data_IF_766891732125
#
_entry.id   IF_766891732125
#
_cell.length_a   1.000
_cell.length_b   1.000
_cell.length_c   1.000
_cell.angle_alpha   90.00
_cell.angle_beta   90.00
_cell.angle_gamma   90.00
#
_symmetry.space_group_name_H-M   'P 1'
#
loop_
_entity.id
_entity.type
_entity.pdbx_description
1 polymer ?
#
# COMPACT_ATOMS: atom_id res chain seq x y z
N UNK A 1 -18.35 10.63 11.25
CA UNK A 1 -18.38 11.50 9.94
C UNK A 1 -16.76 12.17 10.42
N UNK A 2 -15.58 11.68 9.56
CA UNK A 2 -14.38 12.67 10.14
C UNK A 2 -13.75 13.11 8.69
N UNK A 3 -13.19 14.38 8.67
CA UNK A 3 -12.93 15.43 7.84
C UNK A 3 -10.99 14.80 7.92
N UNK A 4 -10.48 14.68 7.29
CA UNK A 4 -9.05 13.75 7.00
C UNK A 4 -8.54 14.07 5.05
N UNK A 5 -7.37 14.10 5.34
CA UNK A 5 -6.41 13.65 4.23
C UNK A 5 -6.05 12.27 3.87
N UNK A 6 -6.41 11.51 2.98
CA UNK A 6 -5.68 9.77 3.04
C UNK A 6 -4.07 9.84 2.16
N UNK A 7 -3.71 8.78 1.71
CA UNK A 7 -2.24 8.59 0.94
C UNK A 7 -2.56 9.49 -0.63
N UNK A 8 -3.81 9.95 -1.10
CA UNK A 8 -3.99 10.87 -2.23
C UNK A 8 -3.90 12.33 -1.70
N UNK A 9 -3.46 12.89 -1.69
CA UNK A 9 -2.91 14.43 -1.34
C UNK A 9 -3.58 15.56 -2.14
N UNK A 10 -4.00 14.93 -3.22
CA UNK A 10 -5.15 15.63 -3.82
C UNK A 10 -6.01 15.59 -3.79
N UNK A 11 -7.19 14.58 -2.44
CA UNK A 11 -8.19 14.49 -1.85
C UNK A 11 -8.15 15.75 -1.08
N UNK A 12 -8.72 16.88 -1.30
CA UNK A 12 -8.48 18.48 -0.49
C UNK A 12 -9.18 18.15 0.95
N UNK A 13 -10.68 18.12 1.46
CA UNK A 13 -10.95 17.56 2.41
C UNK A 13 -12.13 16.70 2.33
N UNK A 14 -11.67 15.38 2.65
CA UNK A 14 -12.10 13.75 2.37
C UNK A 14 -13.19 13.57 3.30
N UNK A 15 -14.28 12.79 3.14
CA UNK A 15 -14.72 12.23 4.35
C UNK A 15 -14.33 10.93 4.29
N UNK A 16 -14.73 10.56 5.50
CA UNK A 16 -14.11 9.43 5.71
C UNK A 16 -13.23 8.49 4.87
N UNK A 17 -11.95 8.66 4.28
CA UNK A 17 -11.26 8.06 3.23
C UNK A 17 -10.76 6.58 3.71
N UNK A 18 -11.06 5.43 3.30
CA UNK A 18 -11.10 4.24 2.98
C UNK A 18 -10.13 3.78 3.27
N UNK A 19 -8.73 3.80 3.21
CA UNK A 19 -7.61 3.93 3.31
C UNK A 19 -7.45 4.40 5.26
N UNK A 20 -7.84 5.59 5.38
CA UNK A 20 -7.92 5.92 6.51
C UNK A 20 -8.45 4.96 7.37
N UNK A 21 -9.65 5.74 7.36
CA UNK A 21 -10.63 4.41 8.43
C UNK A 21 -10.38 2.92 8.61
N UNK A 22 -10.10 2.38 7.82
CA UNK A 22 -9.42 0.92 7.73
C UNK A 22 -7.76 0.99 8.28
N UNK A 23 -7.33 1.69 8.24
CA UNK A 23 -5.79 1.36 9.09
C UNK A 23 -6.06 1.86 10.53
N UNK A 24 -6.97 3.16 10.43
CA UNK A 24 -7.69 3.09 12.25
C UNK A 24 -8.19 2.03 12.82
N UNK A 25 -9.12 1.41 11.96
CA UNK A 25 -9.78 0.09 12.51
C UNK A 25 -8.57 -1.13 13.05
N UNK A 26 -8.27 -1.35 11.74
CA UNK A 26 -7.20 -2.68 11.93
C UNK A 26 -6.39 -2.24 13.40
N UNK A 27 -5.99 -0.46 13.35
CA UNK A 27 -4.66 -0.48 14.46
C UNK A 27 -5.01 -0.70 15.89
N UNK A 28 -6.70 -0.71 16.08
CA UNK A 28 -7.70 -0.90 16.73
C UNK A 28 -8.06 -2.09 17.71
N UNK A 29 -8.41 -3.36 16.25
CA UNK A 29 -8.08 -4.88 16.18
C UNK A 29 -7.21 -5.24 17.14
N UNK A 30 -5.91 -4.52 16.41
CA UNK A 30 -4.22 -5.34 16.83
C UNK A 30 -4.32 -4.21 18.00
N UNK A 31 -4.46 -3.71 18.50
CA UNK A 31 -4.52 -2.85 20.40
C UNK A 31 -5.37 -3.26 21.17
N UNK A 32 -6.39 -4.26 20.92
CA UNK A 32 -7.62 -4.76 21.61
C UNK A 32 -6.99 -6.37 21.94
N UNK A 33 -6.02 -7.04 20.60
CA UNK A 33 -5.84 -8.24 20.60
C UNK A 33 -4.67 -8.36 21.49
N UNK A 34 -3.90 -7.50 21.85
CA UNK A 34 -2.75 -6.81 22.19
C UNK A 34 -2.98 -7.20 23.83
N UNK A 35 -4.04 -6.18 24.09
CA UNK A 35 -4.53 -5.87 25.65
C UNK A 35 -5.05 -7.57 25.77
N UNK A 36 -5.79 -8.14 25.03
CA UNK A 36 -5.98 -9.23 25.77
C UNK A 36 -5.13 -10.88 25.99
N UNK A 37 -4.32 -10.85 25.27
CA UNK A 37 -3.05 -11.34 24.74
C UNK A 37 -2.37 -11.47 26.22
N UNK A 38 -1.95 -10.14 26.47
CA UNK A 38 -1.01 -9.07 27.87
C UNK A 38 -1.82 -9.64 29.37
N UNK A 39 -2.99 -9.85 28.74
CA UNK A 39 -3.99 -9.67 30.24
C UNK A 39 -4.25 -11.45 30.39
N UNK A 40 -3.80 -12.22 29.41
CA UNK A 40 -4.36 -13.40 29.81
C UNK A 40 -2.90 -14.73 30.24
N UNK A 41 -1.38 -14.22 29.16
CA UNK A 41 -0.62 -14.66 28.79
C UNK A 41 0.97 -13.78 29.78
N UNK A 42 0.72 -12.65 30.07
CA UNK A 42 1.38 -11.58 30.94
C UNK A 42 1.28 -10.97 31.76
N UNK A 43 0.13 -10.96 33.04
CA UNK A 43 -0.34 -10.03 33.53
C UNK A 43 0.16 -8.96 34.51
N UNK A 44 1.65 -9.52 34.61
CA UNK A 44 2.67 -8.37 35.50
C UNK A 44 2.90 -7.02 34.46
N UNK A 45 3.07 -7.61 33.38
CA UNK A 45 3.18 -6.59 32.24
C UNK A 45 2.11 -5.53 31.76
N UNK A 46 0.71 -6.33 31.94
CA UNK A 46 -0.33 -5.91 31.64
C UNK A 46 -0.47 -4.13 32.99
N UNK A 47 -0.46 -5.03 34.11
CA UNK A 47 -0.64 -4.18 35.37
C UNK A 47 0.72 -2.89 35.13
N UNK A 48 2.06 -2.98 34.71
CA UNK A 48 2.54 -2.20 34.45
C UNK A 48 2.90 -1.10 33.69
N UNK A 49 2.08 -1.67 32.00
CA UNK A 49 1.88 -0.86 30.90
C UNK A 49 0.45 0.17 31.19
N UNK A 50 -0.46 -1.09 31.54
CA UNK A 50 -1.97 -0.39 31.83
C UNK A 50 -2.10 0.72 33.57
N UNK A 51 -0.98 0.92 34.08
CA UNK A 51 -0.71 2.09 35.03
C UNK A 51 0.23 2.84 34.39
N UNK A 52 1.30 2.46 33.71
CA UNK A 52 1.81 3.65 33.09
C UNK A 52 1.59 4.52 31.92
N UNK A 53 0.55 3.85 31.25
CA UNK A 53 -0.89 4.95 30.00
C UNK A 53 -1.51 5.17 30.38
N UNK A 54 -1.94 5.00 32.05
CA UNK A 54 -3.32 5.23 32.52
C UNK A 54 -4.71 4.34 31.74
N UNK A 55 -4.37 3.33 31.23
CA UNK A 55 -5.17 2.73 30.08
C UNK A 55 -6.36 2.25 31.40
N UNK A 56 -7.76 2.47 31.04
CA UNK A 56 -9.14 1.61 31.67
C UNK A 56 -9.35 0.22 30.60
N UNK A 57 -9.31 -0.70 30.90
CA UNK A 57 -10.37 -1.69 30.15
C UNK A 57 -11.24 -1.36 29.80
N UNK A 58 -12.11 -0.25 30.02
CA UNK A 58 -13.48 0.02 29.60
C UNK A 58 -13.44 0.78 28.40
N UNK A 59 -11.57 1.42 28.00
CA UNK A 59 -11.70 1.60 26.77
C UNK A 59 -11.58 1.14 25.31
N UNK A 60 -11.67 -0.28 25.76
CA UNK A 60 -11.79 -1.50 24.72
C UNK A 60 -12.98 -1.61 24.15
N UNK A 61 -14.15 -1.42 25.42
CA UNK A 61 -15.48 -1.44 24.60
C UNK A 61 -15.72 -0.35 23.62
N UNK A 62 -15.17 1.02 24.25
CA UNK A 62 -15.17 2.27 23.18
C UNK A 62 -14.78 1.90 21.76
N UNK A 63 -13.50 1.77 22.10
CA UNK A 63 -12.58 0.44 20.33
C UNK A 63 -13.43 -0.02 19.77
N UNK A 64 -14.03 -1.16 20.30
CA UNK A 64 -14.93 -1.88 19.70
C UNK A 64 -16.24 -1.30 19.36
N UNK A 65 -16.67 -0.53 19.67
CA UNK A 65 -17.72 0.44 19.13
C UNK A 65 -17.13 1.15 17.83
N UNK A 66 -16.35 2.17 18.19
CA UNK A 66 -15.69 2.16 16.84
C UNK A 66 -15.28 1.11 15.67
N UNK A 67 -14.64 0.20 16.18
CA UNK A 67 -14.50 -0.92 14.61
C UNK A 67 -15.76 -1.13 14.29
N UNK A 68 -17.32 -1.61 14.82
CA UNK A 68 -18.21 -1.71 14.52
C UNK A 68 -19.22 -1.15 14.00
N UNK A 69 -18.92 -0.02 14.13
CA UNK A 69 -19.56 1.53 13.23
C UNK A 69 -19.17 2.22 12.63
N UNK A 70 -17.69 2.27 12.61
CA UNK A 70 -16.50 2.75 11.42
C UNK A 70 -17.43 2.51 9.93
N UNK A 71 -17.06 3.16 9.23
CA UNK A 71 -17.53 3.26 7.97
C UNK A 71 -16.33 3.00 7.09
N UNK A 72 -16.58 1.95 6.08
CA UNK A 72 -15.44 2.09 4.69
C UNK A 72 -16.38 1.88 3.95
N UNK A 73 -15.78 2.75 2.79
CA UNK A 73 -17.07 2.99 1.58
C UNK A 73 -16.38 1.53 0.39
N UNK A 74 -18.01 0.75 0.51
CA UNK A 74 -17.70 -0.10 -0.46
C UNK A 74 -18.89 -0.18 -1.51
N UNK A 75 -19.15 -0.14 -2.88
CA UNK A 75 -19.64 -0.62 -3.53
C UNK A 75 -19.95 -1.93 -3.93
N UNK A 76 -20.87 -2.66 -3.53
CA UNK A 76 -20.45 -4.53 -3.34
C UNK A 76 -21.55 -4.54 -5.00
N UNK A 77 -22.01 -3.57 -5.22
CA UNK A 77 -22.29 -4.02 -7.07
C UNK A 77 -21.31 -4.40 -7.87
N UNK A 78 -20.79 -3.01 -7.92
CA UNK A 78 -19.27 -2.91 -8.61
C UNK A 78 -17.68 -3.74 -7.48
N UNK A 79 -18.01 -4.22 -6.57
CA UNK A 79 -16.91 -4.58 -5.88
C UNK A 79 -16.03 -3.76 -5.83
N UNK A 80 -16.18 -2.90 -5.38
CA UNK A 80 -14.80 -1.65 -5.07
C UNK A 80 -14.95 -1.05 -4.11
N UNK A 81 -13.67 -0.88 -3.67
CA UNK A 81 -14.08 0.23 -2.18
C UNK A 81 -13.56 1.76 -3.37
N UNK A 82 -14.72 2.35 -2.39
CA UNK A 82 -14.52 3.92 -2.81
C UNK A 82 -13.75 4.71 -1.97
N UNK A 83 -12.70 5.89 -2.53
CA UNK A 83 -11.74 6.41 -1.83
C UNK A 83 -12.28 6.99 -0.54
N UNK A 84 -13.48 8.01 -0.74
CA UNK A 84 -14.01 8.69 -0.05
C UNK A 84 -15.50 9.27 -0.25
N UNK A 85 -16.40 9.52 0.58
CA UNK A 85 -17.60 9.41 0.57
C UNK A 85 -17.89 10.76 -0.68
N UNK A 86 -17.46 11.86 -1.26
CA UNK A 86 -17.20 12.75 -2.35
C UNK A 86 -16.09 12.31 -3.54
N UNK A 87 -15.44 11.18 -3.66
CA UNK A 87 -14.44 11.08 -4.09
C UNK A 87 -15.72 11.01 -5.68
N UNK A 88 -17.14 10.31 -5.92
CA UNK A 88 -17.79 10.03 -7.10
C UNK A 88 -18.30 11.44 -7.96
N UNK A 89 -18.01 12.42 -7.00
CA UNK A 89 -19.05 13.70 -6.80
C UNK A 89 -18.01 15.17 -8.14
N UNK A 90 -16.61 14.38 -7.55
CA UNK A 90 -15.69 15.29 -8.43
C UNK A 90 -15.37 15.43 -9.55
N UNK A 91 -15.29 16.56 -10.36
CA UNK A 91 -15.12 16.57 -11.73
C UNK A 91 -14.39 15.83 -12.59
N UNK A 92 -14.37 15.38 -13.25
CA UNK A 92 -13.52 14.52 -14.14
C UNK A 92 -12.60 15.17 -14.67
N UNK A 93 -11.02 15.19 -15.20
CA UNK A 93 -10.44 15.24 -15.54
C UNK A 93 -9.44 14.66 -17.12
N UNK A 94 -9.57 15.01 -18.27
CA UNK A 94 -8.91 14.63 -19.40
C UNK A 94 -7.32 14.33 -19.33
N UNK A 95 -6.52 13.60 -18.48
CA UNK A 95 -5.39 13.56 -17.57
C UNK A 95 -4.39 13.66 -18.94
N UNK A 96 -4.68 12.77 -20.04
CA UNK A 96 -3.95 12.65 -21.24
C UNK A 96 -3.73 14.65 -21.67
N UNK A 97 -4.63 15.01 -21.68
CA UNK A 97 -4.34 16.68 -21.96
C UNK A 97 -3.18 17.56 -21.07
N UNK A 98 -3.34 17.11 -19.93
CA UNK A 98 -2.23 17.72 -19.42
C UNK A 98 -0.62 17.18 -18.91
N UNK A 99 -0.85 15.82 -18.57
CA UNK A 99 -0.06 14.82 -18.41
C UNK A 99 0.65 14.22 -19.32
N UNK A 100 1.76 14.74 -20.05
CA UNK A 100 2.86 14.27 -20.98
C UNK A 100 3.76 13.72 -20.96
N UNK A 101 4.49 14.21 -19.66
CA UNK A 101 5.61 13.72 -18.99
C UNK A 101 5.33 13.41 -17.65
N UNK A 102 6.34 12.78 -16.88
CA UNK A 102 6.01 12.46 -15.23
C UNK A 102 5.93 12.88 -13.98
N UNK A 103 6.41 14.70 -14.66
CA UNK A 103 6.15 15.87 -13.57
C UNK A 103 5.04 15.59 -13.12
N UNK A 104 5.44 16.60 -11.59
CA UNK A 104 3.76 16.28 -11.14
C UNK A 104 3.03 17.38 -11.81
N UNK A 105 1.70 17.46 -11.66
CA UNK A 105 1.04 18.04 -12.23
C UNK A 105 0.32 19.50 -11.73
N UNK A 106 0.81 19.59 -10.61
CA UNK A 106 0.83 21.15 -10.22
C UNK A 106 1.48 21.93 -10.28
N UNK A 107 2.50 21.54 -11.36
CA UNK A 107 3.32 22.73 -11.86
C UNK A 107 2.35 23.93 -13.35
N UNK A 108 1.13 22.61 -13.47
CA UNK A 108 0.70 23.16 -14.89
C UNK A 108 -0.91 23.39 -14.40
N UNK A 109 -1.65 22.95 -12.82
CA UNK A 109 -2.90 23.60 -12.55
C UNK A 109 -2.36 23.46 -11.06
N UNK A 110 -3.21 24.49 -11.14
CA UNK A 110 -2.77 25.09 -9.35
C UNK A 110 -3.78 23.91 -8.31
N UNK A 111 -2.83 24.12 -7.62
CA UNK A 111 -3.42 22.64 -6.35
C UNK A 111 -4.52 22.70 -5.80
N UNK A 112 -5.18 23.51 -5.48
CA UNK A 112 -6.36 23.92 -5.22
C UNK A 112 -7.32 23.76 -6.19
N UNK A 113 -7.09 23.94 -7.60
CA UNK A 113 -8.28 22.96 -8.36
C UNK A 113 -7.88 21.23 -8.78
N UNK A 114 -6.54 21.09 -8.77
CA UNK A 114 -6.82 19.60 -8.44
C UNK A 114 -7.45 19.20 -7.55
N UNK A 115 -7.58 19.67 -6.60
CA UNK A 115 -8.54 18.92 -5.45
C UNK A 115 -10.07 18.93 -5.61
N UNK A 116 -10.30 19.84 -6.68
CA UNK A 116 -11.84 19.45 -7.39
C UNK A 116 -12.13 18.43 -8.42
N UNK A 117 -10.82 17.63 -8.83
CA UNK A 117 -11.02 17.00 -9.84
C UNK A 117 -10.93 15.33 -9.56
N UNK A 118 -11.34 14.98 -10.04
CA UNK A 118 -10.96 13.25 -10.01
C UNK A 118 -9.92 12.61 -10.52
N UNK A 119 -9.11 12.69 -9.62
CA UNK A 119 -7.56 12.49 -10.34
C UNK A 119 -7.04 12.10 -8.97
N UNK A 120 -6.15 11.32 -8.84
CA UNK A 120 -5.43 11.29 -7.32
C UNK A 120 -3.20 11.07 -7.75
N UNK A 121 -3.23 11.62 -6.43
CA UNK A 121 -1.86 12.25 -6.81
C UNK A 121 -0.78 10.60 -6.47
N UNK A 122 -1.24 9.82 -5.79
CA UNK A 122 -0.36 9.07 -5.43
C UNK A 122 -1.68 7.08 -5.18
N UNK A 123 -1.23 6.14 -5.23
CA UNK A 123 -2.14 5.27 -4.76
C UNK A 123 -2.79 5.36 -2.99
N UNK A 124 -3.86 5.27 -2.92
CA UNK A 124 -4.83 5.25 -1.76
C UNK A 124 -5.70 4.04 -1.84
N UNK A 125 -6.59 3.65 -2.21
CA UNK A 125 -7.27 2.78 -2.36
C UNK A 125 -6.40 1.11 -2.67
N UNK A 126 -5.61 1.16 -3.83
CA UNK A 126 -4.91 0.72 -4.09
C UNK A 126 -3.69 0.23 -3.00
N UNK A 127 -3.35 1.16 -2.82
CA UNK A 127 -2.33 1.33 -1.22
C UNK A 127 -2.91 -0.17 -0.52
N UNK A 128 -4.11 0.69 0.25
CA UNK A 128 -4.70 -0.33 1.32
C UNK A 128 -4.80 -1.73 0.42
N UNK A 129 -4.56 -1.93 -0.79
CA UNK A 129 -5.00 -3.48 -1.38
C UNK A 129 -3.56 -4.04 -0.99
N UNK A 130 -2.54 -3.32 -1.52
CA UNK A 130 -1.31 -4.12 -1.69
C UNK A 130 -0.59 -4.29 -0.44
N UNK A 131 -0.77 -3.36 0.82
CA UNK A 131 -0.46 -3.91 2.06
C UNK A 131 -1.06 -4.96 3.02
N UNK A 132 -2.17 -5.37 2.10
CA UNK A 132 -2.99 -5.81 3.10
C UNK A 132 -3.75 -7.26 2.43
N UNK A 133 -2.87 -7.44 1.14
CA UNK A 133 -3.22 -8.63 -0.08
C UNK A 133 -4.09 -9.61 -0.13
N UNK A 134 -4.27 -10.38 1.56
CA UNK A 134 -4.98 -11.05 1.55
C UNK A 134 -6.50 -10.66 2.41
N UNK A 135 -6.82 -9.29 2.69
CA UNK A 135 -7.89 -8.72 2.75
C UNK A 135 -8.60 -8.50 2.12
N UNK A 136 -8.24 -9.14 0.54
CA UNK A 136 -9.25 -8.41 -0.55
C UNK A 136 -9.31 -9.61 -1.65
N UNK A 137 -10.04 -9.96 -2.14
CA UNK A 137 -10.12 -10.52 -3.33
C UNK A 137 -9.43 -10.24 -4.70
N UNK A 138 -9.51 -11.62 -4.95
CA UNK A 138 -9.00 -11.33 -6.49
C UNK A 138 -9.62 -9.78 -7.01
N UNK A 139 -10.49 -11.00 -7.30
CA UNK A 139 -11.56 -9.41 -8.10
C UNK A 139 -12.12 -8.13 -7.87
N UNK A 140 -11.74 -7.94 -6.21
CA UNK A 140 -11.98 -6.64 -5.70
C UNK A 140 -11.04 -6.08 -6.19
N UNK A 141 -9.56 -6.54 -6.10
CA UNK A 141 -8.38 -6.01 -6.43
C UNK A 141 -8.28 -5.74 -7.99
N UNK A 142 -8.89 -6.48 -8.74
CA UNK A 142 -8.97 -6.14 -10.18
C UNK A 142 -9.90 -5.11 -10.97
N UNK A 143 -10.63 -5.04 -9.60
CA UNK A 143 -12.03 -3.52 -9.76
C UNK A 143 -11.39 -2.78 -9.44
N UNK A 144 -10.85 -2.29 -8.36
CA UNK A 144 -10.02 -1.55 -7.78
C UNK A 144 -9.32 -0.99 -8.75
N UNK A 145 -7.97 -1.96 -9.71
CA UNK A 145 -6.90 -1.13 -10.37
C UNK A 145 -7.62 -0.84 -11.56
N UNK A 146 -8.74 -1.38 -11.76
CA UNK A 146 -9.20 -1.29 -13.61
C UNK A 146 -9.80 0.27 -13.18
N UNK A 147 -10.31 0.76 -11.71
CA UNK A 147 -11.08 2.07 -11.80
C UNK A 147 -9.96 3.10 -11.39
N UNK A 148 -9.14 2.84 -10.59
CA UNK A 148 -8.21 3.58 -10.27
C UNK A 148 -6.87 3.86 -10.69
N UNK A 149 -6.19 2.93 -11.53
CA UNK A 149 -4.86 3.24 -12.21
C UNK A 149 -5.52 4.55 -13.53
N UNK A 150 -6.26 4.34 -14.14
CA UNK A 150 -5.93 5.66 -15.15
C UNK A 150 -6.58 7.10 -14.71
N UNK A 151 -6.61 7.17 -12.74
CA UNK A 151 -7.30 8.11 -12.61
C UNK A 151 -6.26 8.63 -11.81
N UNK A 152 -4.78 7.99 -11.74
CA UNK A 152 -3.34 7.97 -10.64
C UNK A 152 -2.63 8.71 -11.68
N UNK A 153 -1.83 9.97 -11.42
CA UNK A 153 -1.01 11.25 -11.61
C UNK A 153 0.12 10.52 -11.89
N UNK A 154 0.87 9.66 -10.94
CA UNK A 154 2.23 9.24 -10.33
C UNK A 154 2.81 10.25 -10.10
N UNK A 155 2.19 11.30 -9.15
CA UNK A 155 2.96 12.98 -8.88
C UNK A 155 3.87 13.02 -7.52
N UNK A 156 4.18 11.66 -7.25
CA UNK A 156 4.69 10.72 -5.93
C UNK A 156 5.83 9.89 -6.45
N UNK A 157 6.83 9.87 -6.16
CA UNK A 157 8.06 9.25 -6.41
C UNK A 157 7.45 7.59 -5.35
N UNK A 158 6.51 7.66 -4.32
CA UNK A 158 6.14 6.50 -3.82
C UNK A 158 5.23 5.49 -4.60
N UNK A 159 4.52 6.28 -5.78
CA UNK A 159 3.79 5.45 -6.86
C UNK A 159 3.97 4.46 -7.59
N UNK A 160 4.85 4.31 -8.33
CA UNK A 160 5.27 3.39 -9.09
C UNK A 160 6.01 2.61 -8.75
N UNK A 161 6.80 2.34 -7.47
CA UNK A 161 6.70 0.85 -6.90
C UNK A 161 5.74 0.17 -6.52
N UNK A 162 4.62 0.74 -5.52
CA UNK A 162 3.61 0.30 -5.25
C UNK A 162 2.39 -0.13 -6.41
N UNK A 163 2.68 0.99 -7.45
CA UNK A 163 1.73 -0.05 -8.39
C UNK A 163 2.52 -1.10 -9.00
N UNK A 164 3.84 -0.97 -8.83
CA UNK A 164 4.55 -1.89 -9.90
C UNK A 164 4.33 -3.43 -9.28
N UNK A 165 4.04 -3.10 -7.23
CA UNK A 165 3.67 -4.24 -6.76
C UNK A 165 2.58 -5.14 -7.19
N UNK A 166 0.97 -4.01 -7.06
CA UNK A 166 0.11 -4.39 -7.11
C UNK A 166 -0.22 -5.35 -8.59
N UNK A 167 0.50 -4.95 -9.06
CA UNK A 167 0.03 -5.02 -10.68
C UNK A 167 1.05 -6.71 -10.91
N UNK A 168 2.10 -7.19 -10.41
CA UNK A 168 2.65 -8.50 -10.19
C UNK A 168 1.42 -9.36 -9.24
N UNK A 169 1.41 -8.43 -8.38
CA UNK A 169 0.17 -9.43 -7.16
C UNK A 169 -0.96 -10.05 -8.04
N UNK A 170 -1.50 -8.96 -9.28
CA UNK A 170 -2.77 -9.15 -9.84
C UNK A 170 -2.27 -9.96 -11.44
N UNK A 171 -1.17 -9.94 -11.70
CA UNK A 171 -0.49 -10.95 -12.91
C UNK A 171 -0.62 -9.79 -14.41
N UNK A 172 -0.69 -8.62 -14.00
CA UNK A 172 -0.61 -7.65 -15.16
C UNK A 172 0.53 -7.10 -15.33
N UNK A 173 1.47 -8.35 -15.76
CA UNK A 173 3.12 -7.85 -16.11
C UNK A 173 3.66 -7.08 -16.95
N UNK A 174 2.68 -6.79 -17.92
CA UNK A 174 3.20 -5.55 -18.98
C UNK A 174 3.55 -4.30 -17.32
N UNK A 175 2.30 -4.31 -17.40
CA UNK A 175 2.20 -2.99 -16.24
C UNK A 175 3.30 -3.08 -14.55
N UNK A 176 3.29 -4.36 -14.26
CA UNK A 176 4.31 -4.36 -13.50
C UNK A 176 5.91 -4.05 -13.87
N UNK A 177 6.36 -4.14 -15.04
CA UNK A 177 7.75 -3.91 -15.32
C UNK A 177 7.71 -2.74 -16.04
N UNK A 178 6.90 -1.83 -16.34
CA UNK A 178 6.79 -0.58 -16.57
C UNK A 178 6.94 0.06 -15.83
N UNK A 179 5.98 0.08 -14.84
CA UNK A 179 6.31 0.76 -13.50
C UNK A 179 7.24 0.28 -12.47
N UNK A 180 7.88 -0.98 -12.68
CA UNK A 180 9.24 -1.51 -11.76
C UNK A 180 10.09 -0.61 -12.33
N UNK A 181 10.45 -0.45 -13.53
CA UNK A 181 11.59 0.34 -14.43
C UNK A 181 11.52 1.77 -14.10
N UNK A 182 10.51 2.42 -14.03
CA UNK A 182 9.92 3.67 -13.78
C UNK A 182 10.77 3.84 -12.21
N UNK A 183 10.08 3.29 -11.26
CA UNK A 183 10.81 3.29 -9.36
C UNK A 183 12.57 2.86 -9.52
N UNK A 184 12.63 1.97 -10.14
CA UNK A 184 14.12 1.46 -9.57
C UNK A 184 15.41 2.29 -10.44
N UNK A 185 14.72 3.30 -11.71
CA UNK A 185 15.61 4.09 -12.33
C UNK A 185 15.28 5.38 -12.30
N UNK A 186 14.29 5.93 -11.21
CA UNK A 186 13.62 7.55 -11.10
C UNK A 186 14.61 8.20 -10.50
N UNK A 187 15.97 8.06 -9.91
CA UNK A 187 16.87 9.52 -9.40
C UNK A 187 18.22 8.78 -10.72
N UNK A 188 18.26 7.70 -11.43
CA UNK A 188 19.44 7.66 -12.39
C UNK A 188 18.85 8.25 -13.48
N UNK A 189 17.64 8.26 -14.08
CA UNK A 189 16.96 8.91 -15.01
C UNK A 189 16.43 10.28 -14.90
N UNK A 190 16.70 10.86 -13.56
CA UNK A 190 15.81 11.88 -13.18
C UNK A 190 14.47 12.01 -13.52
N UNK A 191 13.51 10.83 -13.93
CA UNK A 191 12.33 10.75 -14.37
C UNK A 191 11.57 11.84 -13.89
N UNK A 192 11.12 12.54 -13.04
CA UNK A 192 10.55 13.09 -12.39
C UNK A 192 10.77 14.83 -12.54
N UNK A 193 12.25 15.00 -12.70
CA UNK A 193 12.92 15.98 -13.19
C UNK A 193 13.20 17.58 -12.18
N UNK A 194 13.21 16.30 -10.90
CA UNK A 194 13.57 17.06 -9.59
C UNK A 194 14.54 16.08 -8.99
N UNK A 195 15.09 15.77 -9.08
CA UNK A 195 16.14 14.93 -8.10
C UNK A 195 17.34 15.86 -8.11
N UNK A 196 17.63 16.51 -8.85
CA UNK A 196 19.24 17.06 -8.92
C UNK A 196 19.01 18.76 -8.00
N UNK A 197 17.68 18.68 -7.67
CA UNK A 197 17.35 20.51 -6.88
C UNK A 197 16.41 19.61 -5.64
N UNK A 198 16.07 18.31 -5.82
CA UNK A 198 15.31 18.43 -4.44
C UNK A 198 15.47 17.34 -3.80
N UNK A 199 16.64 16.38 -4.28
CA UNK A 199 17.79 14.87 -3.59
C UNK A 199 16.90 13.83 -4.30
N UNK A 200 17.72 13.05 -3.68
CA UNK A 200 17.10 11.38 -4.15
C UNK A 200 16.05 10.90 -3.36
N UNK A 201 15.00 10.01 -3.92
CA UNK A 201 13.86 9.42 -3.35
C UNK A 201 13.95 8.48 -2.52
N UNK A 202 14.25 8.62 -1.26
CA UNK A 202 14.96 7.54 -0.33
C UNK A 202 13.43 6.73 -0.35
N UNK A 203 12.19 6.70 -0.33
CA UNK A 203 10.63 6.20 -0.13
C UNK A 203 10.59 5.52 -1.40
N UNK A 204 11.26 5.76 -3.09
CA UNK A 204 11.16 5.03 -3.99
C UNK A 204 12.09 3.83 -3.89
N UNK A 205 13.14 4.23 -3.39
CA UNK A 205 13.80 2.80 -3.16
C UNK A 205 13.49 1.55 -2.40
N UNK A 206 12.99 1.77 -0.97
CA UNK A 206 11.72 0.99 -0.32
C UNK A 206 10.69 0.35 -1.31
N UNK A 207 10.20 1.20 -1.83
CA UNK A 207 9.04 0.45 -2.53
C UNK A 207 9.24 -0.31 -4.11
N UNK A 208 10.55 0.19 -4.40
CA UNK A 208 11.66 -0.83 -5.37
C UNK A 208 11.89 -1.80 -4.79
N UNK A 209 12.08 -2.61 -3.95
CA UNK A 209 12.51 -3.51 -3.35
C UNK A 209 11.66 -4.54 -2.72
N UNK A 210 10.12 -3.35 -2.24
CA UNK A 210 9.16 -4.41 -1.87
C UNK A 210 8.20 -4.95 -3.36
N UNK A 211 8.37 -3.68 -4.39
CA UNK A 211 8.21 -4.68 -5.73
C UNK A 211 8.44 -6.15 -5.75
N UNK A 212 9.67 -6.34 -5.79
CA UNK A 212 10.86 -7.27 -6.10
C UNK A 212 10.41 -8.29 -4.99
N UNK A 213 10.47 -8.05 -3.69
CA UNK A 213 9.67 -9.41 -2.60
C UNK A 213 8.58 -9.40 -2.80
N UNK A 214 7.78 -8.23 -2.53
CA UNK A 214 6.10 -9.02 -2.72
C UNK A 214 5.25 -8.53 -3.40
N UNK A 215 5.76 -8.76 -4.42
CA UNK A 215 5.30 -8.20 -6.18
C UNK A 215 5.97 -9.41 -6.83
N UNK A 216 7.30 -9.29 -7.33
CA UNK A 216 7.36 -10.07 -8.11
C UNK A 216 7.67 -11.73 -7.56
N UNK A 217 8.33 -12.01 -6.63
CA UNK A 217 8.97 -13.09 -6.14
C UNK A 217 7.48 -13.37 -5.32
N UNK A 218 6.24 -12.49 -5.35
CA UNK A 218 4.95 -12.89 -3.95
C UNK A 218 5.32 -13.38 -2.81
N UNK A 219 6.25 -13.06 -2.24
CA UNK A 219 6.58 -13.34 -1.08
C UNK A 219 5.51 -13.17 0.03
N UNK A 220 4.73 -13.83 0.96
CA UNK A 220 3.69 -13.61 1.24
C UNK A 220 4.13 -14.67 2.94
N UNK A 221 3.25 -14.04 3.84
CA UNK A 221 3.70 -14.94 5.29
C UNK A 221 2.15 -14.73 5.75
N UNK A 222 2.64 -15.71 6.86
CA UNK A 222 1.21 -15.95 7.98
C UNK A 222 1.98 -15.89 9.04
N UNK A 223 1.15 -16.29 10.30
CA UNK A 223 2.36 -16.03 11.31
C UNK A 223 3.14 -17.25 11.68
N UNK A 224 2.76 -18.78 10.96
CA UNK A 224 3.48 -19.85 11.03
C UNK A 224 4.60 -19.88 9.83
N UNK A 225 4.32 -19.39 8.89
CA UNK A 225 4.85 -20.12 7.19
C UNK A 225 4.91 -18.75 6.47
N UNK A 226 5.79 -18.68 5.71
CA UNK A 226 5.76 -17.80 4.68
C UNK A 226 5.61 -18.73 3.07
N UNK A 227 5.37 -18.50 2.45
CA UNK A 227 4.88 -18.95 0.76
C UNK A 227 5.90 -17.74 -0.29
N UNK A 228 6.02 -18.59 -1.62
CA UNK A 228 6.28 -17.36 -2.76
C UNK A 228 5.68 -18.27 -4.17
N UNK A 229 5.47 -17.26 -4.78
CA UNK A 229 4.68 -17.96 -6.18
C UNK A 229 5.21 -16.84 -6.93
N UNK A 230 6.35 -17.02 -7.62
CA UNK A 230 7.28 -16.17 -8.03
C UNK A 230 6.67 -15.63 -9.76
N UNK A 231 6.59 -14.46 -10.22
CA UNK A 231 6.24 -13.68 -12.01
C UNK A 231 7.07 -12.76 -12.04
N UNK A 232 8.26 -13.30 -12.42
CA UNK A 232 9.52 -12.47 -12.70
C UNK A 232 9.52 -11.59 -14.42
N UNK A 233 9.67 -10.59 -14.82
CA UNK A 233 9.39 -9.91 -15.68
C UNK A 233 10.56 -10.82 -16.58
N UNK A 234 10.16 -11.02 -17.93
CA UNK A 234 10.58 -11.90 -19.20
C UNK A 234 12.71 -11.53 -19.70
N UNK A 235 12.84 -9.81 -19.35
CA UNK A 235 14.20 -9.73 -18.91
C UNK A 235 15.03 -10.35 -17.16
N UNK A 236 14.10 -10.89 -16.75
CA UNK A 236 14.49 -11.38 -15.23
C UNK A 236 14.73 -12.31 -16.08
N UNK A 237 16.03 -13.29 -15.82
CA UNK A 237 16.09 -14.68 -15.57
C UNK A 237 15.81 -14.95 -14.63
N UNK A 238 16.58 -14.91 -13.23
CA UNK A 238 16.42 -15.18 -12.04
C UNK A 238 16.92 -13.91 -10.82
N UNK A 239 16.12 -14.20 -9.83
CA UNK A 239 16.48 -13.47 -8.61
C UNK A 239 16.66 -13.96 -7.41
N UNK A 240 17.29 -13.35 -6.76
CA UNK A 240 18.32 -14.49 -5.06
C UNK A 240 18.57 -12.75 -4.66
N UNK A 241 17.30 -13.65 -2.96
CA UNK A 241 17.83 -12.73 -1.67
C UNK A 241 17.30 -13.18 -0.45
N UNK A 242 17.84 -12.49 0.39
CA UNK A 242 17.83 -13.02 1.74
C UNK A 242 16.65 -12.40 2.78
N UNK A 243 16.02 -12.94 3.85
CA UNK A 243 14.97 -12.70 4.45
C UNK A 243 15.10 -13.26 5.65
N UNK A 244 15.30 -12.39 7.25
CA UNK A 244 14.87 -13.08 8.40
C UNK A 244 13.39 -13.00 8.53
N UNK A 245 13.10 -14.39 8.81
CA UNK A 245 11.90 -14.77 8.91
C UNK A 245 11.48 -15.59 10.55
N UNK A 246 11.13 -15.04 11.57
CA UNK A 246 11.35 -15.26 12.93
C UNK A 246 12.62 -16.11 13.85
N UNK A 247 13.45 -15.41 13.11
CA UNK A 247 14.78 -14.76 13.75
C UNK A 247 15.85 -15.78 13.07
N UNK A 248 15.42 -16.46 11.64
CA UNK A 248 16.05 -17.61 10.85
C UNK A 248 15.94 -16.47 9.77
N UNK A 249 17.45 -16.25 9.26
CA UNK A 249 17.82 -16.20 7.71
C UNK A 249 17.72 -17.52 6.92
N UNK A 250 16.58 -16.62 5.54
CA UNK A 250 16.34 -17.40 4.59
C UNK A 250 16.99 -17.03 3.50
N UNK A 251 17.75 -17.66 2.91
CA UNK A 251 18.29 -17.56 1.50
C UNK A 251 17.17 -17.85 0.07
N UNK A 252 16.36 -17.15 -0.35
CA UNK A 252 15.36 -17.18 -1.21
C UNK A 252 15.94 -16.97 -3.06
N UNK A 253 15.32 -17.60 -3.49
CA UNK A 253 16.35 -18.09 -4.86
C UNK A 253 14.92 -18.09 -6.21
N UNK A 254 14.50 -17.15 -6.77
CA UNK A 254 13.38 -17.73 -7.76
C UNK A 254 14.23 -17.45 -9.14
N UNK A 255 13.52 -18.06 -10.58
CA UNK A 255 13.26 -18.04 -11.52
C UNK A 255 11.60 -18.09 -12.24
N UNK A 256 11.45 -18.58 -13.83
CA UNK A 256 10.45 -18.54 -14.80
C UNK A 256 9.87 -19.54 -13.90
N UNK A 257 10.87 -20.68 -13.21
CA UNK A 257 10.05 -22.43 -13.38
C UNK A 257 9.66 -22.44 -11.81
N UNK A 258 10.08 -21.35 -10.93
CA UNK A 258 9.23 -21.38 -9.69
C UNK A 258 10.18 -21.01 -8.21
N UNK A 259 10.46 -21.16 -7.39
CA UNK A 259 11.16 -20.83 -5.87
C UNK A 259 11.54 -21.81 -5.27
N UNK A 260 12.53 -21.80 -4.48
CA UNK A 260 13.04 -22.14 -3.33
C UNK A 260 13.41 -21.37 -2.36
N UNK A 261 13.60 -21.84 -1.13
CA UNK A 261 14.07 -21.41 -0.23
C UNK A 261 15.31 -21.98 1.10
N UNK A 262 16.10 -21.90 1.05
CA UNK A 262 17.44 -22.32 1.93
C UNK A 262 17.67 -21.37 2.92
N UNK A 263 16.85 -22.38 4.53
CA UNK A 263 17.52 -21.64 5.55
C UNK A 263 19.32 -21.75 5.42
N UNK A 264 19.51 -20.77 6.26
CA UNK A 264 20.88 -20.37 6.19
C UNK A 264 21.19 -20.84 8.09
N UNK A 265 22.37 -21.58 8.04
CA UNK A 265 23.14 -21.78 9.40
C UNK A 265 23.32 -20.63 10.04
N UNK A 266 24.54 -19.68 9.28
CA UNK A 266 25.03 -18.59 9.85
C UNK A 266 24.64 -17.26 9.28
N UNK A 267 25.16 -16.05 9.91
CA UNK A 267 24.09 -14.54 9.98
C UNK A 267 25.48 -14.09 9.24
#
# INVERSE_FOLDING_TARGET
>A
MIFVKGPNEYGGCTINNTYTSWMAVNNLKLAKNAVLILKQEHPDKWKELSTRLELNIKEIDEWDDIIQKAKINYDQDNKLYIEDDLFMKLEPLEISKYKTDDRPLYYKISYDRLQRYRVIKQADVLLLMTLFPDKFTHEQKDAAWRFYEPLILHDSSLSFGTHAQLAAQLGIMDKADEYFNKSLFLDLHDVMENTGKEGLHFAAFGVSWQALVFGFADLTHDVSEFKIAPRLPEGIKSMKFNVIFKNELWNIRINQEGGRAVKLTEL
#
